data_IF_342511175899
#
_entry.id   IF_342511175899
#
_cell.length_a   1.000
_cell.length_b   1.000
_cell.length_c   1.000
_cell.angle_alpha   90.00
_cell.angle_beta   90.00
_cell.angle_gamma   90.00
#
_symmetry.space_group_name_H-M   'P 1'
#
loop_
_entity.id
_entity.type
_entity.pdbx_description
1 polymer ?
#
# COMPACT_ATOMS: atom_id res chain seq x y z
N UNK A 1 26.80 7.15 -2.53
CA UNK A 1 25.60 7.15 -2.29
C UNK A 1 25.32 7.72 -0.54
N UNK A 2 24.17 8.74 -0.25
CA UNK A 2 24.09 9.03 1.09
C UNK A 2 24.58 7.91 1.94
N UNK A 3 25.35 8.51 3.31
CA UNK A 3 25.83 7.84 4.48
C UNK A 3 24.65 7.04 5.14
N UNK A 4 23.29 7.70 5.18
CA UNK A 4 21.91 6.82 5.87
C UNK A 4 21.68 5.90 5.31
N UNK A 5 22.07 5.09 3.94
CA UNK A 5 21.84 4.34 3.72
C UNK A 5 22.38 2.47 4.17
N UNK A 6 21.45 1.96 4.29
CA UNK A 6 22.20 0.37 5.35
C UNK A 6 23.41 -0.30 4.57
N UNK A 7 24.18 -0.56 5.23
CA UNK A 7 25.48 -1.66 4.29
C UNK A 7 24.88 -2.74 3.01
N UNK A 8 23.97 -3.42 3.82
CA UNK A 8 23.25 -4.38 3.01
C UNK A 8 22.35 -3.59 1.83
N UNK A 9 21.97 -2.90 1.64
CA UNK A 9 21.18 -1.86 0.72
C UNK A 9 22.23 -1.33 -0.17
N UNK A 10 23.30 -1.60 0.14
CA UNK A 10 24.60 -1.16 -0.97
C UNK A 10 25.13 -2.10 -1.70
N UNK A 11 24.58 -1.92 -2.91
CA UNK A 11 25.36 -3.14 -3.86
C UNK A 11 26.50 -3.27 -4.07
N UNK A 12 27.34 -4.62 -4.51
CA UNK A 12 28.68 -4.85 -4.16
C UNK A 12 29.38 -3.73 -4.91
N UNK A 13 28.64 -3.77 -6.35
CA UNK A 13 29.58 -2.74 -7.41
C UNK A 13 28.59 -1.68 -7.72
N UNK A 14 29.06 -0.66 -7.95
CA UNK A 14 28.00 0.29 -8.30
C UNK A 14 27.20 1.37 -7.77
N UNK A 15 26.44 2.07 -8.60
CA UNK A 15 25.32 2.55 -7.44
C UNK A 15 23.91 1.70 -7.13
N UNK A 16 22.97 2.14 -6.12
CA UNK A 16 22.21 1.70 -5.91
C UNK A 16 20.99 1.72 -7.35
N UNK A 17 20.08 1.08 -7.56
CA UNK A 17 18.97 1.19 -8.82
C UNK A 17 17.49 2.17 -8.41
N UNK A 18 17.56 3.47 -9.18
CA UNK A 18 16.42 4.00 -8.43
C UNK A 18 15.33 3.20 -8.90
N UNK A 19 14.34 3.41 -8.01
CA UNK A 19 13.96 4.18 -7.13
C UNK A 19 14.76 3.94 -5.57
N UNK A 20 14.92 4.54 -5.22
CA UNK A 20 15.09 4.45 -3.36
C UNK A 20 14.61 5.37 -2.78
N UNK A 21 13.91 4.78 -2.17
CA UNK A 21 12.66 5.70 -1.01
C UNK A 21 13.72 6.30 0.00
N UNK A 22 13.26 7.77 0.29
CA UNK A 22 13.72 7.85 1.80
C UNK A 22 12.38 8.92 1.82
N UNK A 23 12.50 9.54 3.23
CA UNK A 23 11.51 10.03 4.11
C UNK A 23 12.87 11.34 4.81
N UNK A 24 13.12 12.23 4.14
CA UNK A 24 13.95 12.86 4.46
C UNK A 24 15.55 12.45 4.39
N UNK A 25 16.29 12.28 5.28
CA UNK A 25 17.57 11.59 5.82
C UNK A 25 16.88 10.11 5.87
N UNK A 26 16.26 9.63 6.61
CA UNK A 26 15.86 9.02 6.49
C UNK A 26 15.64 7.80 5.52
N UNK A 27 16.39 6.62 5.11
CA UNK A 27 16.00 5.74 4.34
C UNK A 27 14.89 4.72 4.65
N UNK A 28 13.15 4.25 3.95
CA UNK A 28 12.93 3.80 3.77
C UNK A 28 12.96 2.33 3.10
N UNK A 29 13.58 2.48 1.72
CA UNK A 29 13.64 1.34 1.38
C UNK A 29 14.10 1.13 -0.07
N UNK A 30 13.89 0.39 -0.87
CA UNK A 30 14.40 0.17 -2.30
C UNK A 30 13.20 -0.07 -3.33
N UNK A 31 13.02 -0.68 -4.30
CA UNK A 31 12.06 -0.72 -5.04
C UNK A 31 11.26 -2.11 -5.03
N UNK A 32 11.63 -3.23 -4.47
CA UNK A 32 11.27 -4.60 -3.56
C UNK A 32 10.21 -3.76 -2.23
N UNK A 33 10.82 -2.92 -1.89
CA UNK A 33 10.40 -3.35 -0.39
C UNK A 33 8.77 -2.04 -0.50
N UNK A 34 9.36 -1.06 -1.24
CA UNK A 34 7.91 -0.08 -1.58
C UNK A 34 6.87 -0.89 -2.57
N UNK A 35 7.16 -2.30 -2.99
CA UNK A 35 6.24 -2.63 -3.94
C UNK A 35 5.54 -3.63 -2.70
N UNK A 36 5.89 -4.65 -1.72
CA UNK A 36 5.97 -5.19 -0.86
C UNK A 36 5.20 -4.39 0.39
N UNK A 37 4.82 -2.99 0.48
CA UNK A 37 4.56 -2.30 1.73
C UNK A 37 3.44 -2.10 0.86
N UNK A 38 3.15 -1.70 -0.25
CA UNK A 38 1.96 -1.31 -1.64
C UNK A 38 0.94 -2.42 -1.48
N UNK A 39 1.35 -3.76 -1.61
CA UNK A 39 0.25 -4.94 -1.59
C UNK A 39 0.06 -4.94 -0.43
N UNK A 40 0.92 -4.95 0.48
CA UNK A 40 0.16 -5.07 2.46
C UNK A 40 -0.16 -4.12 2.75
N UNK A 41 -0.76 -2.67 1.94
CA UNK A 41 -1.82 -1.82 2.27
C UNK A 41 -0.95 -1.29 3.67
N UNK A 42 0.30 -1.34 4.08
CA UNK A 42 1.16 -0.50 4.81
C UNK A 42 2.37 0.45 4.54
N UNK A 43 1.65 1.51 3.50
CA UNK A 43 2.34 2.27 2.46
C UNK A 43 3.04 3.50 3.66
N UNK A 44 2.26 3.96 4.57
CA UNK A 44 2.51 4.61 5.36
C UNK A 44 3.44 4.38 6.69
N UNK A 45 3.48 3.34 7.04
CA UNK A 45 4.20 2.53 8.37
C UNK A 45 6.01 2.20 7.25
N UNK A 46 5.74 2.28 6.04
CA UNK A 46 6.87 2.17 5.30
C UNK A 46 7.67 3.67 5.35
N UNK A 47 7.15 4.40 4.69
CA UNK A 47 7.35 5.81 4.51
C UNK A 47 7.71 6.66 6.48
N UNK A 48 7.26 5.59 6.94
CA UNK A 48 7.45 6.70 8.37
C UNK A 48 6.28 7.77 9.01
N UNK A 49 5.52 7.37 8.23
CA UNK A 49 4.19 8.50 8.18
C UNK A 49 2.98 8.12 8.78
N UNK A 50 2.11 8.95 9.67
CA UNK A 50 1.45 8.58 10.41
C UNK A 50 -0.05 8.41 9.11
N UNK A 51 -0.96 7.29 9.04
CA UNK A 51 -2.05 7.12 8.09
C UNK A 51 -3.02 8.71 8.31
N UNK A 52 -3.47 9.12 7.25
CA UNK A 52 -4.43 10.00 7.19
C UNK A 52 -5.53 9.21 8.04
N UNK A 53 -6.39 10.33 8.83
CA UNK A 53 -7.55 10.04 8.96
C UNK A 53 -8.66 9.58 8.20
N UNK A 54 -9.24 8.38 8.40
CA UNK A 54 -10.12 7.32 7.41
C UNK A 54 -9.02 6.50 6.74
N UNK A 55 -8.19 6.39 6.92
CA UNK A 55 -7.24 5.28 5.94
C UNK A 55 -7.30 3.76 6.30
N UNK A 56 -7.53 3.10 5.94
CA UNK A 56 -8.29 1.57 6.46
C UNK A 56 -6.65 0.82 6.56
N UNK A 57 -6.02 0.73 7.79
CA UNK A 57 -4.71 0.67 7.86
C UNK A 57 -4.85 -0.99 8.03
N UNK A 58 -3.87 -1.71 7.17
CA UNK A 58 -3.48 -3.15 7.17
C UNK A 58 -3.10 -3.24 8.58
N UNK A 59 -2.78 -3.65 9.43
CA UNK A 59 -2.38 -3.52 10.98
C UNK A 59 -1.23 -4.65 10.79
N UNK A 60 -0.16 -3.83 10.71
CA UNK A 60 1.33 -4.42 9.84
C UNK A 60 2.19 -3.96 11.35
N UNK A 61 1.90 -4.41 12.50
CA UNK A 61 3.20 -3.93 13.58
C UNK A 61 3.15 -5.25 14.16
N UNK A 62 4.55 -5.33 14.45
CA UNK A 62 5.28 -6.16 15.10
C UNK A 62 4.56 -6.38 16.80
N UNK A 63 3.71 -6.91 17.13
CA UNK A 63 3.34 -7.74 18.91
C UNK A 63 3.80 -9.32 18.22
N UNK A 64 4.29 -10.08 18.46
CA UNK A 64 4.13 -11.96 18.58
C UNK A 64 3.06 -12.54 18.59
N UNK A 65 2.31 -12.29 17.86
CA UNK A 65 1.06 -13.95 18.10
C UNK A 65 0.68 -14.27 16.46
N UNK A 66 0.98 -15.53 16.49
CA UNK A 66 0.57 -16.55 15.64
C UNK A 66 -1.10 -16.23 15.87
N UNK A 67 -1.75 -15.86 14.83
CA UNK A 67 -2.92 -16.51 13.97
C UNK A 67 -2.78 -16.65 12.28
N UNK A 68 -2.80 -17.89 12.40
CA UNK A 68 -3.16 -17.83 10.90
C UNK A 68 -4.97 -18.02 10.70
N UNK A 69 -5.39 -17.00 9.77
CA UNK A 69 -7.02 -17.07 9.41
C UNK A 69 -6.52 -16.76 8.12
N UNK A 70 -6.84 -17.43 7.29
CA UNK A 70 -7.75 -18.36 6.69
C UNK A 70 -8.80 -17.38 5.60
N UNK A 71 -8.65 -17.22 4.48
CA UNK A 71 -9.33 -16.91 3.36
C UNK A 71 -10.73 -17.30 3.73
N UNK A 72 -11.70 -16.37 4.37
CA UNK A 72 -13.06 -17.32 4.33
C UNK A 72 -14.22 -15.60 3.96
N UNK A 73 -14.54 -15.64 2.66
CA UNK A 73 -15.85 -15.28 1.97
C UNK A 73 -16.78 -14.95 3.13
N UNK A 74 -17.66 -13.67 2.84
CA UNK A 74 -18.82 -13.24 3.01
C UNK A 74 -18.90 -12.00 3.44
N UNK A 75 -20.35 -10.82 3.10
CA UNK A 75 -21.21 -11.12 2.64
C UNK A 75 -21.97 -10.07 1.85
N UNK A 76 -22.56 -10.64 0.69
CA UNK A 76 -23.48 -9.41 -0.24
C UNK A 76 -24.86 -8.75 0.91
N UNK A 77 -24.63 -7.85 0.92
CA UNK A 77 -25.79 -6.99 1.63
C UNK A 77 -26.93 -6.92 0.38
N UNK A 78 -28.08 -7.62 1.59
CA UNK A 78 -29.20 -7.59 1.60
C UNK A 78 -29.85 -6.23 1.02
N UNK A 79 -30.13 -5.84 0.27
CA UNK A 79 -30.87 -4.85 -0.15
C UNK A 79 -31.98 -4.96 -1.38
N UNK A 80 -33.21 -4.48 -0.61
CA UNK A 80 -34.48 -5.34 -1.70
C UNK A 80 -34.02 -4.37 -2.96
N UNK A 81 -34.74 -5.44 -4.27
CA UNK A 81 -34.33 -4.68 -5.30
C UNK A 81 -35.69 -4.20 -6.14
N UNK A 82 -36.54 -3.15 -4.83
CA UNK A 82 -37.68 -2.72 -5.46
C UNK A 82 -37.17 -1.46 -5.13
N UNK A 83 -37.37 -0.56 -6.10
CA UNK A 83 -37.36 0.82 -6.37
C UNK A 83 -35.67 1.46 -6.31
N UNK A 84 -35.13 1.60 -7.19
CA UNK A 84 -34.32 2.56 -8.29
C UNK A 84 -34.42 2.75 -9.84
N UNK A 85 -35.41 3.33 -10.32
CA UNK A 85 -35.61 3.19 -11.27
C UNK A 85 -35.11 3.59 -12.26
N UNK A 86 -35.18 2.88 -13.70
CA UNK A 86 -34.86 3.44 -14.93
C UNK A 86 -34.70 4.64 -15.02
N UNK A 87 -33.53 5.25 -15.92
CA UNK A 87 -33.45 6.10 -16.73
C UNK A 87 -32.19 6.34 -17.51
N UNK A 88 -32.07 5.71 -19.04
CA UNK A 88 -31.09 5.94 -20.13
C UNK A 88 -30.45 7.39 -20.12
N UNK A 89 -29.35 7.45 -20.94
CA UNK A 89 -28.74 8.54 -21.36
C UNK A 89 -27.36 9.11 -20.60
N UNK A 90 -26.16 9.35 -21.10
CA UNK A 90 -26.21 9.32 -23.34
C UNK A 90 -24.50 9.62 -23.46
N UNK A 91 -24.38 8.90 -24.49
CA UNK A 91 -23.26 9.20 -25.28
C UNK A 91 -22.69 11.07 -25.44
N UNK A 92 -21.63 10.71 -24.81
CA UNK A 92 -20.44 11.95 -25.51
C UNK A 92 -19.18 11.70 -26.36
N UNK A 93 -19.27 11.90 -27.53
CA UNK A 93 -18.50 11.92 -28.64
C UNK A 93 -17.14 12.49 -28.26
N UNK A 94 -15.92 11.61 -28.75
CA UNK A 94 -14.90 12.40 -28.96
C UNK A 94 -14.66 13.21 -30.01
N UNK A 95 -13.88 14.71 -30.08
CA UNK A 95 -13.38 15.56 -31.24
C UNK A 95 -12.02 15.72 -30.71
#
# INVERSE_FOLDING_TARGET
MRENVPGEKKPQNGIPLPPQIFNEERYCGDFESFFSAKEENIIYSFLGLAPPPGTKVGTGESDLSETHQDCHQGAIHKGDPSQICSTHIGLYTLT
#
